data_IF_516978227781
#
_entry.id   IF_516978227781
#
_cell.length_a   1.000
_cell.length_b   1.000
_cell.length_c   1.000
_cell.angle_alpha   90.00
_cell.angle_beta   90.00
_cell.angle_gamma   90.00
#
_symmetry.space_group_name_H-M   'P 1'
#
loop_
_entity.id
_entity.type
_entity.pdbx_description
1 polymer ?
#
# COMPACT_ATOMS: atom_id res chain seq x y z
N UNK A 1 22.24 7.29 -21.98
CA UNK A 1 20.92 7.87 -21.92
C UNK A 1 19.77 7.29 -22.93
N UNK A 2 18.91 7.40 -22.24
CA UNK A 2 17.28 6.22 -23.09
C UNK A 2 15.91 6.20 -22.50
N UNK A 3 15.73 7.35 -22.59
CA UNK A 3 14.20 7.93 -22.12
C UNK A 3 13.28 7.60 -23.04
N UNK A 4 12.42 7.02 -22.47
CA UNK A 4 11.28 6.33 -23.01
C UNK A 4 10.13 8.22 -23.10
N UNK A 5 9.27 8.34 -23.81
CA UNK A 5 8.05 9.68 -23.56
C UNK A 5 7.49 8.84 -24.49
N UNK A 6 5.77 8.63 -23.31
CA UNK A 6 4.89 7.85 -24.18
C UNK A 6 4.04 9.21 -23.68
N UNK A 7 3.24 9.13 -24.69
CA UNK A 7 1.54 10.24 -24.56
C UNK A 7 0.72 9.35 -24.91
N UNK A 8 0.03 9.83 -24.13
CA UNK A 8 -1.91 9.58 -24.05
C UNK A 8 -2.71 10.94 -24.00
N UNK A 9 -3.76 10.11 -24.16
CA UNK A 9 -4.94 11.23 -24.14
C UNK A 9 -5.22 12.03 -22.72
N UNK A 10 -5.71 12.31 -22.44
CA UNK A 10 -6.38 13.14 -21.49
C UNK A 10 -7.51 12.45 -20.64
N UNK A 11 -8.74 12.46 -21.17
CA UNK A 11 -9.91 11.88 -20.29
C UNK A 11 -9.33 10.38 -20.29
N UNK A 12 -10.13 10.09 -18.32
CA UNK A 12 -9.91 9.29 -17.83
C UNK A 12 -10.50 7.80 -18.49
N UNK A 13 -11.64 7.98 -19.08
CA UNK A 13 -11.94 6.77 -20.03
C UNK A 13 -11.42 6.37 -21.33
N UNK A 14 -10.33 6.98 -21.50
CA UNK A 14 -9.28 6.99 -22.70
C UNK A 14 -8.23 6.42 -22.35
N UNK A 15 -7.71 6.99 -21.33
CA UNK A 15 -6.48 6.54 -20.55
C UNK A 15 -5.90 5.47 -20.08
N UNK A 16 -6.90 5.03 -19.07
CA UNK A 16 -7.23 3.76 -18.17
C UNK A 16 -6.88 2.82 -19.34
N UNK A 17 -7.69 2.63 -20.04
CA UNK A 17 -7.74 1.50 -20.83
C UNK A 17 -6.48 1.14 -21.78
N UNK A 18 -5.90 2.15 -21.97
CA UNK A 18 -4.71 2.35 -23.05
C UNK A 18 -3.07 1.83 -22.33
N UNK A 19 -3.39 2.58 -20.90
CA UNK A 19 -2.67 2.42 -19.37
C UNK A 19 -2.35 0.78 -19.25
N UNK A 20 -3.52 0.36 -18.95
CA UNK A 20 -3.80 -1.25 -18.21
C UNK A 20 -3.47 -1.92 -19.39
N UNK A 21 -3.46 -1.99 -20.64
CA UNK A 21 -3.00 -2.81 -21.88
C UNK A 21 -1.97 -2.71 -22.51
N UNK A 22 -1.11 -1.67 -21.99
CA UNK A 22 -0.36 -1.30 -23.16
C UNK A 22 1.24 -0.78 -22.00
N UNK A 23 0.95 0.62 -21.52
CA UNK A 23 1.97 1.16 -20.92
C UNK A 23 2.37 0.16 -19.31
N UNK A 24 1.24 -0.30 -18.70
CA UNK A 24 1.40 -0.70 -17.31
C UNK A 24 2.41 -2.33 -17.61
N UNK A 25 2.00 -2.56 -18.74
CA UNK A 25 2.95 -4.18 -19.05
C UNK A 25 4.27 -3.22 -19.18
N UNK A 26 4.27 -2.72 -20.03
CA UNK A 26 5.64 -1.80 -20.51
C UNK A 26 6.64 -1.78 -20.10
N UNK A 27 6.04 -1.02 -18.36
CA UNK A 27 6.67 -0.41 -17.01
C UNK A 27 7.44 -1.76 -16.54
N UNK A 28 6.66 -2.56 -16.44
CA UNK A 28 6.28 -4.02 -15.59
C UNK A 28 7.62 -4.86 -16.29
N UNK A 29 8.13 -4.39 -17.45
CA UNK A 29 8.60 -5.60 -17.99
C UNK A 29 10.32 -5.11 -17.92
N UNK A 30 9.96 -3.88 -17.53
CA UNK A 30 11.64 -2.95 -17.67
C UNK A 30 11.75 -2.87 -16.02
N UNK A 31 10.66 -2.64 -14.61
CA UNK A 31 11.25 -2.40 -13.66
C UNK A 31 11.53 -4.11 -13.16
N UNK A 32 12.96 -4.04 -12.44
CA UNK A 32 13.04 -5.29 -12.14
C UNK A 32 12.61 -5.93 -10.58
N UNK A 33 12.34 -6.75 -10.30
CA UNK A 33 11.59 -7.16 -9.56
C UNK A 33 10.16 -7.55 -9.42
N UNK A 34 9.43 -8.20 -8.23
CA UNK A 34 8.22 -8.26 -7.61
C UNK A 34 7.56 -7.14 -6.89
N UNK A 35 6.40 -7.36 -6.91
CA UNK A 35 5.73 -6.41 -5.69
C UNK A 35 4.51 -7.12 -4.69
N UNK A 36 4.57 -6.98 -3.16
CA UNK A 36 3.67 -7.04 -3.11
C UNK A 36 3.33 -6.31 -1.59
N UNK A 37 1.58 -6.18 -1.36
CA UNK A 37 0.86 -4.91 -1.02
C UNK A 37 -0.11 -5.58 0.16
N UNK A 38 -0.78 -5.12 0.91
CA UNK A 38 -1.19 -5.20 1.70
C UNK A 38 -2.12 -4.24 2.61
N UNK A 39 -3.68 -3.84 2.45
CA UNK A 39 -3.90 -2.61 2.89
C UNK A 39 -4.45 -3.55 4.73
N UNK A 40 -3.88 -2.89 5.69
CA UNK A 40 -4.21 -2.55 7.05
C UNK A 40 -4.78 -1.17 8.01
N UNK A 41 -5.38 -1.61 8.95
CA UNK A 41 -5.89 -0.32 9.93
C UNK A 41 -5.42 -0.25 11.02
N UNK A 42 -5.51 0.98 11.31
CA UNK A 42 -4.67 1.35 12.78
C UNK A 42 -5.88 2.46 13.93
N UNK A 43 -6.07 1.80 14.69
CA UNK A 43 -6.67 2.85 15.72
C UNK A 43 -6.06 4.38 16.06
N UNK A 44 -4.91 5.06 15.00
CA UNK A 44 -4.02 5.87 15.63
C UNK A 44 -4.23 7.55 14.53
N UNK A 45 -4.23 8.65 15.11
CA UNK A 45 -3.94 9.75 14.58
C UNK A 45 -3.29 9.66 13.12
N UNK A 46 -2.82 10.44 12.23
CA UNK A 46 -2.03 10.49 11.31
C UNK A 46 -1.03 10.77 11.64
N UNK A 47 -0.87 11.81 12.88
CA UNK A 47 0.07 12.06 13.43
C UNK A 47 1.29 11.60 14.26
N UNK A 48 0.48 10.57 14.97
CA UNK A 48 1.19 9.37 15.58
C UNK A 48 1.47 8.11 14.83
N UNK A 49 0.60 8.06 14.19
CA UNK A 49 1.20 7.03 12.63
C UNK A 49 2.64 7.62 11.80
N UNK A 50 2.91 8.72 11.40
CA UNK A 50 4.00 9.40 10.69
C UNK A 50 5.01 8.49 11.18
N UNK A 51 5.29 8.69 12.74
CA UNK A 51 6.69 8.05 13.43
C UNK A 51 7.37 6.66 13.17
N UNK A 52 6.29 6.01 12.75
CA UNK A 52 6.23 4.18 13.11
C UNK A 52 6.26 3.85 11.44
N UNK A 53 5.52 4.50 10.43
CA UNK A 53 5.29 4.55 9.22
C UNK A 53 7.54 5.26 8.81
N UNK A 54 7.85 5.89 8.96
CA UNK A 54 8.85 6.27 8.63
C UNK A 54 10.19 5.48 9.44
N UNK A 55 9.91 5.04 10.74
CA UNK A 55 10.91 4.09 11.05
C UNK A 55 10.50 2.72 10.40
N UNK A 56 9.58 2.20 9.68
CA UNK A 56 9.34 0.84 9.07
C UNK A 56 9.95 1.06 7.73
N UNK A 57 9.90 2.45 6.93
CA UNK A 57 10.52 2.63 5.82
C UNK A 57 12.42 2.94 5.89
N UNK A 58 12.64 3.12 7.34
CA UNK A 58 14.15 3.07 7.27
C UNK A 58 14.37 2.10 7.40
N UNK A 59 14.28 0.82 8.37
CA UNK A 59 14.45 -0.34 8.68
C UNK A 59 14.33 -1.43 7.82
N UNK A 60 13.18 -1.12 6.39
CA UNK A 60 12.67 -1.88 5.43
C UNK A 60 12.90 -0.81 4.19
N UNK A 61 14.08 -0.31 3.52
CA UNK A 61 14.24 0.51 2.43
C UNK A 61 13.05 0.01 1.40
N UNK A 62 13.08 -1.17 1.12
CA UNK A 62 12.45 -1.69 0.04
C UNK A 62 10.69 -1.48 0.37
N UNK A 63 10.56 -1.15 1.42
CA UNK A 63 8.83 -0.81 1.68
C UNK A 63 8.46 0.46 1.61
N UNK A 64 7.64 0.47 0.77
CA UNK A 64 6.62 2.10 0.67
C UNK A 64 5.40 1.92 2.24
N UNK A 65 5.40 3.32 3.29
CA UNK A 65 4.20 3.14 3.87
C UNK A 65 3.13 4.07 3.04
N UNK A 66 1.62 4.07 3.23
CA UNK A 66 0.46 5.22 2.90
C UNK A 66 -0.23 5.10 3.20
N UNK A 67 -0.48 6.24 4.53
CA UNK A 67 -1.85 6.27 4.86
C UNK A 67 -2.99 6.91 4.41
N UNK A 68 -4.34 6.68 4.69
CA UNK A 68 -5.27 7.63 3.49
C UNK A 68 -5.92 8.00 4.46
N UNK A 69 -6.31 9.07 4.70
CA UNK A 69 -6.69 9.79 5.36
C UNK A 69 -8.39 10.11 5.01
N UNK A 70 -8.31 10.55 3.94
CA UNK A 70 -9.58 10.50 3.26
C UNK A 70 -10.40 8.92 2.75
N UNK A 71 -9.70 8.05 2.91
CA UNK A 71 -10.68 6.73 3.30
C UNK A 71 -10.96 6.51 4.78
N UNK A 72 -10.98 7.32 5.67
CA UNK A 72 -11.77 7.14 7.38
C UNK A 72 -12.99 7.33 7.13
N UNK A 73 -13.74 6.51 7.57
CA UNK A 73 -15.40 6.76 7.44
C UNK A 73 -15.51 7.65 8.08
N UNK A 74 -15.35 7.85 9.13
CA UNK A 74 -15.95 8.87 10.46
C UNK A 74 -14.96 8.56 11.15
N UNK A 75 -15.09 10.32 12.19
CA UNK A 75 -13.54 10.47 13.11
C UNK A 75 -14.06 9.43 14.16
N UNK A 76 -12.65 9.09 14.67
CA UNK A 76 -12.17 7.85 15.63
C UNK A 76 -12.05 6.40 14.82
N UNK A 77 -12.48 6.06 13.66
CA UNK A 77 -12.56 4.81 12.80
C UNK A 77 -10.73 4.59 12.75
N UNK A 78 -10.73 3.14 12.42
CA UNK A 78 -9.14 3.30 12.21
C UNK A 78 -8.79 3.67 10.86
N UNK A 79 -7.46 4.15 11.32
CA UNK A 79 -6.83 4.87 9.67
C UNK A 79 -6.56 3.84 8.50
N UNK A 80 -6.72 3.35 7.40
CA UNK A 80 -6.22 2.71 6.27
C UNK A 80 -4.97 2.84 6.27
N UNK A 81 -3.79 2.05 6.02
CA UNK A 81 -2.62 2.22 5.32
C UNK A 81 -2.28 1.05 4.35
N UNK A 82 -1.60 1.56 3.38
CA UNK A 82 -0.85 0.17 2.27
C UNK A 82 0.45 -0.06 2.76
N UNK A 83 0.72 -1.11 3.05
CA UNK A 83 2.13 -1.34 3.25
C UNK A 83 2.47 -1.83 1.70
N UNK A 84 3.42 -1.52 1.29
CA UNK A 84 3.92 -1.91 -0.46
C UNK A 84 5.28 -2.73 -0.18
N UNK A 85 5.48 -3.95 -0.44
CA UNK A 85 7.13 -4.33 -0.58
C UNK A 85 7.22 -5.19 -1.69
N UNK A 86 8.75 -4.65 -2.13
CA UNK A 86 9.19 -5.18 -3.18
C UNK A 86 10.35 -5.98 -3.42
N UNK A 87 10.31 -6.74 -4.04
CA UNK A 87 11.77 -8.07 -3.69
C UNK A 87 11.98 -8.59 -5.18
N UNK A 88 13.03 -9.01 -5.26
CA UNK A 88 13.91 -9.81 -6.33
C UNK A 88 12.75 -10.88 -7.51
N UNK A 89 11.88 -11.36 -6.25
CA UNK A 89 10.67 -12.65 -6.69
C UNK A 89 9.41 -12.36 -5.79
N UNK A 90 8.49 -12.74 -6.05
CA UNK A 90 7.48 -12.80 -5.28
C UNK A 90 7.94 -13.47 -3.64
N UNK A 91 8.30 -14.35 -3.46
CA UNK A 91 8.70 -15.00 -2.17
C UNK A 91 9.33 -13.58 -1.45
N UNK A 92 10.17 -13.06 -2.01
CA UNK A 92 11.26 -11.92 -1.45
C UNK A 92 10.51 -10.70 -0.95
N UNK A 93 9.63 -10.42 -1.83
CA UNK A 93 8.43 -9.28 -1.80
C UNK A 93 7.87 -9.30 -0.53
N UNK A 94 6.74 -10.71 -0.51
CA UNK A 94 5.75 -10.87 0.32
C UNK A 94 6.74 -10.84 1.71
N UNK A 95 7.83 -11.81 1.88
CA UNK A 95 9.08 -12.10 3.20
C UNK A 95 9.24 -10.16 3.70
N UNK A 96 9.26 -9.47 2.58
CA UNK A 96 9.65 -8.22 3.05
C UNK A 96 8.33 -7.37 3.40
N UNK A 97 6.98 -7.96 2.78
CA UNK A 97 5.80 -7.14 3.45
C UNK A 97 5.60 -7.48 4.84
N UNK A 98 5.62 -9.16 5.23
CA UNK A 98 5.32 -9.34 6.15
C UNK A 98 6.28 -8.89 7.33
N UNK A 99 7.21 -9.15 7.36
CA UNK A 99 8.45 -8.10 8.37
C UNK A 99 8.01 -6.85 8.19
N UNK A 100 7.51 -5.94 7.33
CA UNK A 100 7.61 -4.73 7.34
C UNK A 100 6.42 -4.72 8.29
N UNK A 101 4.96 -5.13 8.08
CA UNK A 101 4.08 -5.41 8.64
C UNK A 101 4.23 -5.54 10.40
N UNK A 102 4.93 -6.66 10.71
CA UNK A 102 5.04 -7.32 12.33
C UNK A 102 5.96 -6.10 12.78
N UNK A 103 6.96 -5.84 12.24
CA UNK A 103 7.07 -4.53 12.88
C UNK A 103 6.88 -2.93 12.99
N UNK A 104 5.67 -3.13 12.36
CA UNK A 104 4.76 -2.00 12.37
C UNK A 104 3.57 -2.22 13.90
N UNK A 105 3.49 -3.38 13.31
CA UNK A 105 2.79 -3.61 14.55
C UNK A 105 2.91 -3.46 15.81
N UNK A 106 4.56 -4.04 16.15
CA UNK A 106 5.67 -3.65 17.34
C UNK A 106 5.44 -2.25 17.60
N UNK A 107 5.74 -1.06 16.65
CA UNK A 107 5.73 -0.06 16.94
C UNK A 107 4.68 1.06 17.21
N UNK A 108 3.23 0.52 16.83
CA UNK A 108 1.76 1.15 17.06
C UNK A 108 1.01 0.71 18.57
N UNK A 109 1.75 -0.88 18.62
CA UNK A 109 1.61 -1.27 19.76
C UNK A 109 2.39 -0.48 21.65
N UNK A 110 3.16 -0.19 20.99
CA UNK A 110 4.07 0.94 21.92
C UNK A 110 3.52 1.90 22.26
N UNK A 111 2.56 2.28 21.37
CA UNK A 111 2.21 3.77 21.45
C UNK A 111 0.47 3.22 22.24
N UNK A 112 -0.33 1.80 22.34
CA UNK A 112 -1.43 1.29 22.87
C UNK A 112 -2.19 1.24 21.78
N UNK A 113 -2.30 0.85 20.36
CA UNK A 113 -2.50 0.91 19.68
C UNK A 113 -2.50 -0.58 18.84
N UNK A 114 -3.09 -1.22 17.86
CA UNK A 114 -3.32 -2.31 17.00
C UNK A 114 -3.34 -2.40 15.94
N UNK A 115 -2.71 -3.11 15.05
CA UNK A 115 -3.54 -3.29 13.52
C UNK A 115 -4.34 -4.40 13.05
N UNK A 116 -5.07 -3.77 12.32
CA UNK A 116 -6.01 -4.64 12.14
C UNK A 116 -5.89 -5.04 10.34
N UNK A 117 -6.59 -6.25 10.26
CA UNK A 117 -7.17 -6.37 8.83
C UNK A 117 -7.92 -5.24 8.01
N UNK A 118 -7.92 -4.34 7.07
CA UNK A 118 -8.63 -3.61 6.59
C UNK A 118 -9.83 -4.25 6.00
N UNK A 119 -11.09 -3.90 6.60
CA UNK A 119 -12.06 -4.35 6.13
C UNK A 119 -12.94 -3.09 5.21
N UNK A 120 -12.92 -3.31 4.03
CA UNK A 120 -13.41 -2.28 3.40
C UNK A 120 -14.83 -1.95 3.27
N UNK A 121 -15.18 -0.44 3.62
CA UNK A 121 -16.81 -0.22 4.47
C UNK A 121 -17.36 0.20 3.21
N UNK A 122 -17.27 -0.08 2.00
CA UNK A 122 -18.05 0.19 0.45
C UNK A 122 -17.85 -1.31 0.16
N UNK A 123 -17.15 -2.07 0.33
CA UNK A 123 -17.47 -3.52 -0.03
C UNK A 123 -18.94 -4.21 0.17
N UNK A 124 -19.59 -4.46 -0.77
CA UNK A 124 -20.97 -5.06 -0.88
C UNK A 124 -20.77 -6.40 0.41
N UNK A 125 -21.77 -6.55 1.52
CA UNK A 125 -21.92 -7.31 2.40
C UNK A 125 -22.11 -8.98 1.72
N UNK A 126 -21.49 -9.58 1.75
CA UNK A 126 -21.70 -10.98 1.43
C UNK A 126 -23.31 -11.25 1.83
N UNK A 127 -24.10 -11.64 0.96
CA UNK A 127 -25.70 -12.04 1.80
C UNK A 127 -25.25 -13.35 2.27
N UNK A 128 -26.15 -13.16 3.51
CA UNK A 128 -26.39 -14.32 4.42
C UNK A 128 -27.50 -15.16 3.56
N UNK A 129 -26.41 -16.11 3.45
CA UNK A 129 -27.20 -17.34 2.54
C UNK A 129 -28.05 -18.03 3.87
#
# INVERSE_FOLDING_TARGET
>A
GNAVIITLPGPPREVMPLFNLHVGPYIASRLPGKRAAQRVAVALPESELSGPMQEVMRRFPMCYLKAYVALRAVPGHPLPLDVVARGDDEAAARAALVAAIECLAELVAEKGAALQPWEDPSAPHPASE
#
